data_IF_058373647220
#
_entry.id   IF_058373647220
#
_cell.length_a   1.000
_cell.length_b   1.000
_cell.length_c   1.000
_cell.angle_alpha   90.00
_cell.angle_beta   90.00
_cell.angle_gamma   90.00
#
_symmetry.space_group_name_H-M   'P 1'
#
loop_
_entity.id
_entity.type
_entity.pdbx_description
1 polymer ?
#
# COMPACT_ATOMS: atom_id res chain seq x y z
N UNK A 1 21.93 -14.27 -37.71
CA UNK A 1 20.94 -14.51 -37.19
C UNK A 1 21.35 -14.50 -35.54
N UNK A 2 21.86 -13.79 -35.33
CA UNK A 2 22.96 -13.36 -33.55
C UNK A 2 21.37 -13.83 -32.60
N UNK A 3 21.63 -15.60 -31.96
CA UNK A 3 21.32 -15.64 -30.50
C UNK A 3 21.37 -14.29 -30.08
N UNK A 4 20.19 -13.27 -29.55
CA UNK A 4 20.35 -12.51 -28.40
C UNK A 4 20.26 -13.42 -26.98
N UNK A 5 21.09 -14.39 -26.41
CA UNK A 5 20.88 -15.11 -25.28
C UNK A 5 20.41 -13.88 -24.19
N UNK A 6 19.24 -14.28 -23.80
CA UNK A 6 18.43 -12.81 -23.24
C UNK A 6 19.07 -13.30 -22.12
N UNK A 7 20.04 -12.56 -21.64
CA UNK A 7 20.62 -12.72 -20.08
C UNK A 7 19.44 -12.06 -18.94
N UNK A 8 19.52 -13.50 -18.72
CA UNK A 8 18.49 -13.89 -16.53
C UNK A 8 19.19 -12.67 -16.03
N UNK A 9 18.64 -11.59 -16.13
CA UNK A 9 18.98 -10.49 -14.95
C UNK A 9 18.20 -10.95 -13.29
N UNK A 10 18.80 -10.82 -13.06
CA UNK A 10 18.56 -11.57 -11.68
C UNK A 10 18.08 -10.47 -10.82
N UNK A 11 16.78 -10.49 -9.87
CA UNK A 11 16.01 -9.89 -9.13
C UNK A 11 16.67 -9.80 -8.03
N UNK A 12 16.70 -8.23 -7.82
CA UNK A 12 18.05 -7.77 -6.16
C UNK A 12 16.61 -7.28 -5.03
N UNK A 13 16.06 -8.08 -4.35
CA UNK A 13 15.46 -7.56 -3.59
C UNK A 13 15.93 -6.18 -3.12
N UNK A 14 15.28 -5.08 -2.87
CA UNK A 14 15.06 -3.96 -2.56
C UNK A 14 15.98 -2.58 -3.53
N UNK A 15 16.57 -3.43 -4.43
CA UNK A 15 17.40 -2.60 -5.55
C UNK A 15 16.60 -2.56 -6.40
N UNK A 16 15.78 -3.50 -6.68
CA UNK A 16 15.30 -4.20 -7.84
C UNK A 16 14.19 -2.85 -8.61
N UNK A 17 15.42 -2.54 -9.89
CA UNK A 17 14.57 -2.05 -11.16
C UNK A 17 15.55 -3.19 -12.17
N UNK A 18 14.43 -4.40 -12.58
CA UNK A 18 14.51 -5.16 -13.20
C UNK A 18 13.42 -5.35 -13.77
N UNK A 19 13.11 -4.80 -14.86
CA UNK A 19 12.12 -4.42 -16.08
C UNK A 19 11.06 -5.27 -16.07
N UNK A 20 11.91 -6.48 -16.40
CA UNK A 20 11.17 -7.81 -16.82
C UNK A 20 10.64 -8.44 -15.31
N UNK A 21 10.57 -7.97 -14.19
CA UNK A 21 10.02 -8.45 -13.18
C UNK A 21 8.83 -7.88 -12.51
N UNK A 22 8.73 -6.56 -12.94
CA UNK A 22 7.38 -5.99 -12.82
C UNK A 22 6.11 -5.86 -13.57
N UNK A 23 5.08 -6.07 -12.60
CA UNK A 23 4.13 -6.96 -12.89
C UNK A 23 3.97 -8.06 -12.86
N UNK A 24 5.15 -8.91 -12.40
CA UNK A 24 5.30 -10.60 -12.95
C UNK A 24 5.08 -11.28 -11.27
N UNK A 25 6.37 -10.44 -10.81
CA UNK A 25 6.71 -10.82 -9.27
C UNK A 25 5.97 -10.73 -7.91
N UNK A 26 5.72 -11.65 -7.68
CA UNK A 26 5.22 -11.21 -6.05
C UNK A 26 5.49 -9.90 -5.10
N UNK A 27 7.11 -9.77 -5.49
CA UNK A 27 8.07 -8.73 -5.16
C UNK A 27 8.42 -7.84 -6.44
N UNK A 28 7.80 -6.60 -6.70
CA UNK A 28 8.87 -5.79 -7.47
C UNK A 28 8.91 -4.18 -6.90
N UNK A 29 8.83 -3.49 -7.96
CA UNK A 29 9.49 -2.22 -7.31
C UNK A 29 8.62 -1.43 -6.74
N UNK A 30 7.40 -1.44 -7.43
CA UNK A 30 5.67 -0.78 -6.70
C UNK A 30 5.36 -1.55 -5.61
N UNK A 31 6.12 -2.38 -5.13
CA UNK A 31 5.42 -3.04 -4.11
C UNK A 31 5.50 -2.19 -2.97
N UNK A 32 6.60 -1.47 -2.77
CA UNK A 32 6.77 -0.23 -2.09
C UNK A 32 5.75 0.92 -1.77
N UNK A 33 5.57 1.07 -3.57
CA UNK A 33 3.85 1.79 -3.41
C UNK A 33 3.08 1.54 -3.13
N UNK A 34 2.58 0.19 -3.21
CA UNK A 34 1.42 -0.59 -2.31
C UNK A 34 1.47 -0.43 -0.94
N UNK A 35 2.64 -0.71 0.02
CA UNK A 35 2.63 -0.89 1.44
C UNK A 35 2.79 0.91 1.80
N UNK A 36 3.24 1.91 1.17
CA UNK A 36 2.92 3.52 1.28
C UNK A 36 0.96 3.69 1.12
N UNK A 37 0.68 2.69 0.02
CA UNK A 37 -0.78 2.74 -0.23
C UNK A 37 -1.57 2.29 1.60
N UNK A 38 -1.16 1.68 1.56
CA UNK A 38 -2.07 1.05 2.88
C UNK A 38 -1.43 1.81 4.17
N UNK A 39 -0.82 2.04 4.19
CA UNK A 39 -0.27 3.71 5.24
C UNK A 39 -1.28 4.84 5.17
N UNK A 40 -1.34 5.23 3.63
CA UNK A 40 -2.24 6.48 3.95
C UNK A 40 -3.54 5.77 4.05
N UNK A 41 -4.22 4.89 3.03
CA UNK A 41 -5.43 4.74 3.01
C UNK A 41 -5.93 4.13 4.81
N UNK A 42 -5.36 3.71 6.02
CA UNK A 42 -5.38 3.52 7.19
C UNK A 42 -5.77 4.80 7.91
N UNK A 43 -4.63 5.69 7.33
CA UNK A 43 -4.38 6.49 8.37
C UNK A 43 -5.91 8.21 8.06
N UNK A 44 -5.78 8.08 6.64
CA UNK A 44 -7.21 8.75 6.23
C UNK A 44 -8.85 8.03 6.94
N UNK A 45 -8.88 7.20 6.42
CA UNK A 45 -9.82 6.53 7.44
C UNK A 45 -10.11 6.97 8.39
N UNK A 46 -9.00 6.40 9.63
CA UNK A 46 -8.91 6.84 10.94
C UNK A 46 -9.01 8.25 11.00
N UNK A 47 -8.54 9.12 10.42
CA UNK A 47 -8.96 10.54 10.41
C UNK A 47 -10.36 11.30 10.14
N UNK A 48 -11.13 9.99 9.49
CA UNK A 48 -12.62 10.12 8.57
C UNK A 48 -12.79 9.81 10.15
N UNK A 49 -13.06 8.88 10.44
CA UNK A 49 -13.62 8.14 11.64
C UNK A 49 -13.41 9.18 12.63
N UNK A 50 -12.41 10.06 13.66
CA UNK A 50 -12.13 10.70 14.39
C UNK A 50 -12.79 12.07 13.97
N UNK A 51 -12.78 12.65 12.66
CA UNK A 51 -13.45 13.43 12.40
C UNK A 51 -15.25 13.90 13.02
N UNK A 52 -15.64 12.55 12.26
CA UNK A 52 -16.98 12.13 12.07
C UNK A 52 -17.42 11.85 14.09
N UNK A 53 -16.79 11.35 14.91
CA UNK A 53 -16.40 11.54 16.48
C UNK A 53 -16.60 12.95 17.22
N UNK A 54 -15.93 14.05 16.32
CA UNK A 54 -15.80 15.01 17.04
C UNK A 54 -16.63 16.01 16.48
N UNK A 55 -17.61 15.37 15.85
CA UNK A 55 -18.57 16.37 15.09
C UNK A 55 -19.76 15.71 15.51
N UNK A 56 -20.17 14.97 15.53
CA UNK A 56 -21.69 13.77 15.50
C UNK A 56 -21.39 13.27 16.95
N UNK A 57 -19.92 13.19 17.50
CA UNK A 57 -20.47 11.97 18.80
C UNK A 57 -19.38 10.81 18.68
N UNK A 58 -19.51 9.99 19.85
CA UNK A 58 -18.80 8.82 19.52
C UNK A 58 -19.28 7.66 18.75
N UNK A 59 -18.42 7.06 17.59
CA UNK A 59 -18.75 5.67 17.43
C UNK A 59 -18.13 5.08 17.33
N UNK A 60 -19.38 3.77 17.08
CA UNK A 60 -19.39 2.58 17.82
C UNK A 60 -18.59 1.66 16.37
N UNK A 61 -17.49 2.11 15.65
CA UNK A 61 -16.96 1.92 14.60
C UNK A 61 -16.15 0.80 15.02
N UNK A 62 -15.68 -0.50 14.88
CA UNK A 62 -14.29 -1.27 15.30
C UNK A 62 -13.45 -1.38 14.68
N UNK A 63 -12.64 -1.34 15.47
CA UNK A 63 -11.04 -0.93 14.78
C UNK A 63 -10.44 -1.54 12.75
N UNK A 64 -11.14 -3.08 13.50
CA UNK A 64 -10.56 -3.60 12.09
C UNK A 64 -11.50 -3.51 11.17
N UNK A 65 -12.91 -2.33 11.34
CA UNK A 65 -13.71 -2.29 10.11
C UNK A 65 -12.65 -1.33 8.87
N UNK A 66 -11.74 -0.53 9.60
CA UNK A 66 -10.75 0.10 9.03
C UNK A 66 -10.11 -0.89 7.86
N UNK A 67 -9.74 -1.40 8.54
CA UNK A 67 -8.89 -2.75 7.45
C UNK A 67 -9.66 -3.46 6.53
N UNK A 68 -10.64 -3.43 6.93
CA UNK A 68 -11.91 -4.12 5.92
C UNK A 68 -11.82 -3.09 4.97
N UNK A 69 -11.94 -1.89 5.02
CA UNK A 69 -11.85 -0.76 4.21
C UNK A 69 -10.72 -0.68 3.29
N UNK A 70 -9.70 -0.88 3.75
CA UNK A 70 -8.75 -0.82 3.31
C UNK A 70 -8.30 -2.02 2.15
N UNK A 71 -8.81 -3.59 2.61
CA UNK A 71 -9.11 -4.58 2.21
C UNK A 71 -9.83 -4.04 0.67
N UNK A 72 -11.45 -3.58 0.96
CA UNK A 72 -12.29 -3.52 -0.37
C UNK A 72 -11.25 -1.87 -1.18
N UNK A 73 -10.45 -1.26 -1.08
CA UNK A 73 -9.90 -0.14 -1.22
C UNK A 73 -8.64 -0.86 -2.49
N UNK A 74 -7.43 -1.78 -1.89
CA UNK A 74 -6.66 -1.87 -2.43
C UNK A 74 -7.37 -3.26 -3.42
N UNK A 75 -8.35 -3.97 -3.29
CA UNK A 75 -9.19 -4.53 -3.97
C UNK A 75 -9.48 -4.01 -5.69
N UNK A 76 -9.91 -2.87 -5.09
CA UNK A 76 -10.08 -1.93 -6.44
C UNK A 76 -9.70 -1.58 -7.17
N UNK A 77 -8.37 -0.97 -6.48
CA UNK A 77 -6.86 -0.15 -6.89
C UNK A 77 -6.74 -1.29 -7.99
N UNK A 78 -6.54 -2.89 -7.42
CA UNK A 78 -6.14 -3.85 -7.98
C UNK A 78 -7.01 -3.85 -9.76
N UNK A 79 -8.30 -3.47 -9.64
CA UNK A 79 -9.23 -3.90 -10.49
C UNK A 79 -9.00 -2.45 -11.37
N UNK A 80 -9.02 -1.40 -10.77
CA UNK A 80 -8.70 0.07 -11.84
C UNK A 80 -7.23 -0.15 -12.23
N UNK A 81 -6.29 -0.67 -11.65
CA UNK A 81 -5.02 -0.49 -12.45
C UNK A 81 -4.55 -1.79 -13.66
N UNK A 82 -5.90 -2.87 -13.27
CA UNK A 82 -5.65 -3.89 -14.51
C UNK A 82 -6.68 -3.86 -15.48
N UNK A 83 -7.54 -2.85 -15.35
CA UNK A 83 -8.52 -2.21 -16.52
C UNK A 83 -8.88 -0.99 -17.23
N UNK A 84 -9.03 -0.25 -16.60
CA UNK A 84 -8.72 1.16 -16.39
C UNK A 84 -7.33 1.77 -17.41
N UNK A 85 -6.18 2.03 -16.19
CA UNK A 85 -5.18 2.07 -16.18
C UNK A 85 -4.57 1.32 -17.33
N UNK A 86 -4.33 0.11 -17.45
CA UNK A 86 -4.16 -0.77 -18.14
C UNK A 86 -4.45 0.02 -19.81
N UNK A 87 -5.86 -0.37 -20.24
CA UNK A 87 -6.46 0.99 -21.26
C UNK A 87 -6.18 1.92 -21.66
N UNK A 88 -5.64 3.13 -20.87
CA UNK A 88 -5.62 3.94 -21.28
C UNK A 88 -3.73 4.91 -21.40
N UNK A 89 -2.87 3.25 -21.01
CA UNK A 89 -2.04 3.32 -21.27
C UNK A 89 -0.71 4.01 -19.95
N UNK A 90 -1.66 4.47 -19.20
CA UNK A 90 -0.95 4.55 -17.58
C UNK A 90 0.12 3.56 -17.03
N UNK A 91 -0.49 2.53 -17.82
CA UNK A 91 0.36 1.22 -17.07
C UNK A 91 1.56 1.09 -17.38
N UNK A 92 2.96 0.71 -16.70
CA UNK A 92 4.25 0.62 -16.58
C UNK A 92 4.17 -0.77 -18.48
N UNK A 93 4.82 -0.01 -19.04
CA UNK A 93 5.21 -1.09 -20.43
C UNK A 93 3.71 -1.33 -20.58
N UNK A 94 2.57 -0.93 -20.53
CA UNK A 94 1.29 -1.18 -20.96
C UNK A 94 0.74 -2.59 -20.63
N UNK A 95 1.58 -2.88 -19.67
CA UNK A 95 1.51 -4.89 -19.09
C UNK A 95 0.20 -4.76 -18.23
N UNK A 96 -0.02 -6.12 -18.11
CA UNK A 96 -1.23 -6.58 -17.14
C UNK A 96 -0.48 -6.93 -16.29
N UNK A 97 -0.78 -6.95 -14.86
CA UNK A 97 -0.41 -7.47 -13.85
C UNK A 97 -0.60 -9.33 -13.68
N UNK A 98 0.39 -10.15 -13.63
CA UNK A 98 -0.05 -11.57 -13.23
C UNK A 98 -1.13 -11.56 -12.02
N UNK A 99 -1.76 -12.63 -11.79
CA UNK A 99 -2.75 -12.76 -11.06
C UNK A 99 -1.66 -13.12 -9.40
N UNK A 100 -0.39 -13.67 -9.36
CA UNK A 100 -0.08 -13.65 -8.66
C UNK A 100 0.89 -11.89 -8.49
N UNK A 101 0.81 -11.51 -8.82
CA UNK A 101 1.70 -9.51 -8.75
C UNK A 101 0.77 -9.40 -7.74
N UNK A 102 -0.98 -9.29 -8.83
CA UNK A 102 -2.22 -8.44 -8.35
C UNK A 102 -2.98 -8.49 -6.81
N UNK A 103 -2.43 -10.19 -6.50
CA UNK A 103 -2.28 -10.72 -5.21
C UNK A 103 -1.44 -10.34 -4.24
N UNK A 104 -0.51 -10.25 -4.30
CA UNK A 104 0.74 -9.51 -3.50
C UNK A 104 0.53 -8.34 -3.23
N UNK A 105 0.21 -6.93 -4.50
CA UNK A 105 0.09 -6.35 -4.12
C UNK A 105 -1.48 -5.78 -2.95
N UNK A 106 -2.18 -6.26 -3.29
CA UNK A 106 -3.57 -6.41 -2.32
C UNK A 106 -2.89 -6.34 -0.83
N UNK A 107 -1.72 -7.80 -0.54
CA UNK A 107 -1.31 -8.35 0.69
C UNK A 107 -0.28 -7.21 1.05
N UNK A 108 0.52 -6.47 0.23
CA UNK A 108 1.07 -5.38 0.45
C UNK A 108 0.29 -3.93 1.31
N UNK A 109 -0.34 -3.74 0.46
CA UNK A 109 -1.42 -2.61 1.31
C UNK A 109 -2.51 -3.58 2.29
N UNK A 110 -2.59 -4.64 2.52
CA UNK A 110 -3.28 -4.87 3.97
C UNK A 110 -1.92 -4.78 5.18
N UNK A 111 -0.38 -5.03 4.48
CA UNK A 111 0.78 -5.08 5.86
C UNK A 111 0.88 -3.81 5.64
N UNK A 112 0.63 -2.74 4.94
CA UNK A 112 0.50 -1.51 5.46
C UNK A 112 0.06 -0.82 5.97
N UNK A 113 -1.56 -1.15 6.22
CA UNK A 113 -2.75 -0.66 6.88
C UNK A 113 -2.22 -1.57 8.15
N UNK A 114 -1.87 -2.78 8.47
CA UNK A 114 -1.34 -3.54 9.69
C UNK A 114 -0.54 -2.90 10.12
N UNK A 115 0.70 -2.17 10.03
CA UNK A 115 1.37 -1.51 10.51
C UNK A 115 1.02 -0.42 10.85
N UNK A 116 0.30 0.30 10.03
CA UNK A 116 -0.60 1.52 10.80
C UNK A 116 -1.23 1.43 12.15
N UNK A 117 -1.66 0.31 12.13
CA UNK A 117 -2.77 0.09 13.40
C UNK A 117 -2.17 -0.41 14.31
N UNK A 118 -0.90 -1.04 14.42
CA UNK A 118 -0.18 -1.45 14.83
C UNK A 118 0.44 -0.20 16.00
N UNK A 119 1.24 0.59 15.06
CA UNK A 119 1.23 2.05 15.83
C UNK A 119 0.28 2.88 16.01
N UNK A 120 -1.01 2.82 15.63
CA UNK A 120 -1.89 3.12 16.49
C UNK A 120 -2.29 2.57 18.00
N UNK A 121 -2.19 1.37 17.82
CA UNK A 121 -1.94 0.67 18.87
C UNK A 121 -1.38 1.18 19.72
N UNK A 122 0.13 1.12 20.02
CA UNK A 122 1.09 1.78 20.62
C UNK A 122 1.24 2.68 21.06
N UNK A 123 0.92 3.78 20.25
CA UNK A 123 0.71 5.49 20.77
C UNK A 123 -0.71 5.65 21.49
N UNK A 124 -1.26 5.31 21.36
CA UNK A 124 -2.85 5.87 21.93
C UNK A 124 -3.03 4.69 22.83
N UNK A 125 -2.99 3.62 22.87
CA UNK A 125 -3.49 2.54 23.44
C UNK A 125 -2.72 1.65 24.52
N UNK A 126 -0.95 1.58 24.33
CA UNK A 126 -0.94 1.21 24.88
C UNK A 126 0.37 2.52 25.68
N UNK A 127 0.86 3.38 25.05
CA UNK A 127 1.47 4.94 25.70
C UNK A 127 0.32 5.59 26.04
N UNK A 128 -0.90 5.75 25.80
CA UNK A 128 -1.47 6.70 26.35
C UNK A 128 -1.90 7.90 25.39
N UNK A 129 -0.70 8.12 24.42
CA UNK A 129 -0.42 9.43 23.96
C UNK A 129 -1.66 10.16 23.14
N UNK A 130 -2.13 11.14 23.08
CA UNK A 130 -2.68 11.46 22.03
C UNK A 130 -2.71 11.74 20.48
N UNK A 131 -3.74 11.07 19.93
CA UNK A 131 -4.14 10.77 18.44
C UNK A 131 -3.20 12.22 17.69
N UNK A 132 -2.42 12.96 17.86
CA UNK A 132 -1.26 13.70 16.80
C UNK A 132 -0.42 12.90 16.88
N UNK A 133 -0.12 12.74 17.52
CA UNK A 133 1.15 11.91 17.45
C UNK A 133 0.83 10.50 16.82
N UNK A 134 0.22 9.97 16.98
CA UNK A 134 -0.39 8.63 15.45
C UNK A 134 -0.24 9.46 14.20
N UNK A 135 -0.69 10.33 14.15
CA UNK A 135 -0.87 11.06 13.05
C UNK A 135 0.69 11.52 12.73
N UNK A 136 1.41 12.28 13.41
CA UNK A 136 2.62 12.25 12.67
C UNK A 136 3.68 11.46 12.38
N UNK A 137 3.21 10.33 13.42
CA UNK A 137 4.67 9.21 12.83
C UNK A 137 3.76 8.53 12.25
N UNK A 138 2.84 8.27 11.99
CA UNK A 138 1.81 7.20 10.56
C UNK A 138 2.28 8.28 8.88
N UNK A 139 2.71 9.75 9.15
CA UNK A 139 3.15 10.81 7.77
C UNK A 139 4.57 10.62 7.85
N UNK A 140 5.28 10.33 8.93
CA UNK A 140 6.69 10.22 9.12
C UNK A 140 7.31 8.37 8.39
N UNK A 141 6.43 7.52 8.65
CA UNK A 141 6.47 6.71 8.15
C UNK A 141 6.26 6.12 6.57
N UNK A 142 5.21 7.01 6.32
CA UNK A 142 4.68 7.41 4.99
C UNK A 142 5.55 7.86 3.87
N UNK A 143 5.93 8.47 4.56
CA UNK A 143 7.32 9.69 4.10
C UNK A 143 8.54 8.60 3.88
N UNK A 144 9.32 7.99 4.90
CA UNK A 144 9.96 7.56 4.62
C UNK A 144 9.99 6.23 4.20
N UNK A 145 9.07 5.57 3.50
CA UNK A 145 8.54 4.58 2.66
C UNK A 145 8.65 5.49 1.59
N UNK A 146 8.45 6.08 0.94
CA UNK A 146 8.44 6.88 -0.07
C UNK A 146 9.62 7.20 -0.81
N UNK A 147 10.37 7.76 0.03
CA UNK A 147 11.76 8.30 0.06
C UNK A 147 12.80 6.77 -0.20
N UNK A 148 12.23 5.50 0.43
CA UNK A 148 12.87 4.36 -0.09
C UNK A 148 12.74 3.72 -1.36
N UNK A 149 11.06 4.45 -1.93
CA UNK A 149 11.02 4.00 -2.98
C UNK A 149 11.67 5.08 -4.38
N UNK A 150 12.01 5.75 -3.73
CA UNK A 150 12.47 6.95 -5.32
C UNK A 150 13.69 6.88 -4.72
#
# INVERSE_FOLDING_TARGET
MLDVKSEKKHYVPFVGLLEDYVGRSPWDYYSWGHIAFGIAAFTLFSLIINLWELLVGPSSIPWYSILIFVLIVAVVWEVIENTILWRIGLKYENRKDSIINAFFDIVFVLLGGLTTWLLKWIIMDFMGERGRWFYVSALALFLLILIAYF
#
